data_IF_763709219357
#
_entry.id   IF_763709219357
#
_cell.length_a   1.000
_cell.length_b   1.000
_cell.length_c   1.000
_cell.angle_alpha   90.00
_cell.angle_beta   90.00
_cell.angle_gamma   90.00
#
_symmetry.space_group_name_H-M   'P 1'
#
loop_
_entity.id
_entity.type
_entity.pdbx_description
1 polymer ?
#
# COMPACT_ATOMS: atom_id res chain seq x y z
N UNK A 1 -11.08 11.20 12.02
CA UNK A 1 -11.43 9.54 11.80
C UNK A 1 -10.54 8.81 11.19
N UNK A 2 -9.90 7.71 11.19
CA UNK A 2 -8.89 7.04 10.40
C UNK A 2 -9.69 6.55 9.11
N UNK A 3 -9.37 7.01 8.32
CA UNK A 3 -9.88 6.19 7.01
C UNK A 3 -8.50 4.89 6.66
N UNK A 4 -9.12 3.74 6.25
CA UNK A 4 -8.18 2.57 5.80
C UNK A 4 -8.97 2.49 4.13
N UNK A 5 -7.66 1.87 3.50
CA UNK A 5 -7.71 1.68 1.95
C UNK A 5 -7.21 0.41 1.96
N UNK A 6 -7.79 -0.21 1.16
CA UNK A 6 -7.49 -1.68 0.54
C UNK A 6 -6.25 -1.97 -0.43
N UNK A 7 -5.04 -2.43 -0.12
CA UNK A 7 -4.40 -2.24 -1.28
C UNK A 7 -3.98 -4.23 -1.42
N UNK A 8 -3.10 -4.36 -2.21
CA UNK A 8 -2.72 -6.11 -2.14
C UNK A 8 -0.88 -5.58 -2.50
N UNK A 9 -0.37 -6.65 -1.33
CA UNK A 9 0.65 -7.14 -1.34
C UNK A 9 1.38 -7.72 -2.21
N UNK A 10 2.42 -7.67 -3.17
CA UNK A 10 2.49 -8.62 -4.29
C UNK A 10 3.27 -9.78 -3.78
N UNK A 11 3.06 -10.83 -4.66
CA UNK A 11 3.70 -12.35 -4.21
C UNK A 11 5.50 -11.87 -3.97
N UNK A 12 5.80 -12.68 -3.22
CA UNK A 12 7.55 -12.82 -3.18
C UNK A 12 8.18 -14.05 -3.06
N UNK A 13 8.13 -14.71 -4.11
CA UNK A 13 8.61 -16.00 -4.43
C UNK A 13 10.25 -16.58 -3.56
N UNK A 14 11.13 -15.43 -3.29
CA UNK A 14 12.33 -15.64 -1.80
C UNK A 14 12.32 -16.35 -1.13
N UNK A 15 10.59 -15.58 -0.04
CA UNK A 15 10.15 -15.52 0.91
C UNK A 15 8.59 -16.55 0.87
N UNK A 16 8.60 -17.16 -0.06
CA UNK A 16 7.54 -17.99 0.21
C UNK A 16 6.21 -17.18 0.38
N UNK A 17 5.92 -15.51 0.33
CA UNK A 17 4.98 -15.78 0.67
C UNK A 17 3.93 -15.49 -0.80
N UNK A 18 2.19 -15.15 -0.42
CA UNK A 18 1.48 -15.35 -1.59
C UNK A 18 1.25 -13.80 -1.60
N UNK A 19 0.30 -13.54 -2.96
CA UNK A 19 -0.18 -12.18 -3.07
C UNK A 19 -1.34 -12.02 -1.83
N UNK A 20 -1.66 -10.82 -1.52
CA UNK A 20 -2.35 -10.88 -0.04
C UNK A 20 -3.20 -9.36 -0.09
N UNK A 21 -4.40 -9.24 0.20
CA UNK A 21 -4.76 -8.00 0.66
C UNK A 21 -4.37 -7.83 2.02
N UNK A 22 -4.42 -6.71 1.62
CA UNK A 22 -3.72 -5.54 3.33
C UNK A 22 -4.94 -4.23 3.85
N UNK A 23 -5.22 -4.07 4.62
CA UNK A 23 -5.26 -2.31 4.95
C UNK A 23 -4.76 -1.90 5.19
N UNK A 24 -4.69 -0.56 5.18
CA UNK A 24 -3.55 0.44 5.17
C UNK A 24 -4.24 1.51 5.44
N UNK A 25 -4.01 2.01 7.27
CA UNK A 25 -4.12 3.67 7.49
C UNK A 25 -4.08 4.62 6.28
N UNK A 26 -5.06 5.16 5.90
CA UNK A 26 -4.33 6.99 4.93
C UNK A 26 -3.01 7.62 6.02
N UNK A 27 -3.83 7.96 7.08
CA UNK A 27 -3.04 8.81 8.46
C UNK A 27 -1.50 8.36 8.34
N UNK A 28 -1.50 7.61 8.52
CA UNK A 28 0.41 6.61 8.80
C UNK A 28 1.23 6.64 7.40
N UNK A 29 0.11 6.71 6.35
CA UNK A 29 1.55 6.81 5.34
C UNK A 29 2.29 8.41 5.00
N UNK A 30 3.69 8.91 4.61
CA UNK A 30 4.35 9.33 4.92
C UNK A 30 4.25 10.50 3.37
N UNK A 31 4.27 9.39 2.48
CA UNK A 31 4.13 9.69 0.92
C UNK A 31 3.99 8.23 0.13
N UNK A 32 3.50 8.39 -0.86
CA UNK A 32 3.61 6.96 -1.33
C UNK A 32 3.75 7.58 -3.23
N UNK A 33 4.35 6.22 -4.36
CA UNK A 33 4.25 6.16 -5.41
C UNK A 33 3.92 5.54 -6.03
N UNK A 34 4.31 5.49 -7.02
CA UNK A 34 3.99 3.98 -8.56
C UNK A 34 4.09 2.72 -7.66
N UNK A 35 3.28 1.66 -7.19
CA UNK A 35 3.16 0.25 -6.41
C UNK A 35 4.33 0.32 -4.92
N UNK A 36 4.24 1.81 -4.60
CA UNK A 36 4.92 1.59 -3.19
C UNK A 36 4.17 3.11 -2.01
N UNK A 37 4.88 2.22 -0.60
CA UNK A 37 3.99 3.32 0.15
C UNK A 37 4.78 3.59 1.20
N UNK A 38 5.36 4.24 1.91
CA UNK A 38 6.09 4.53 2.85
C UNK A 38 5.58 5.15 3.72
N UNK A 39 6.03 4.72 5.02
CA UNK A 39 5.74 4.65 6.40
C UNK A 39 6.56 5.49 7.53
N UNK A 40 6.82 6.56 7.54
CA UNK A 40 7.94 6.86 8.06
C UNK A 40 9.62 5.79 7.99
N UNK A 41 9.64 5.28 8.62
CA UNK A 41 11.09 4.69 8.47
C UNK A 41 11.10 3.08 7.59
N UNK A 42 9.71 3.15 7.10
CA UNK A 42 9.65 1.58 6.83
C UNK A 42 8.77 2.00 4.89
N UNK A 43 9.20 1.03 3.88
CA UNK A 43 8.70 1.15 2.70
C UNK A 43 7.74 -0.22 2.46
N UNK A 44 6.74 -0.40 1.66
CA UNK A 44 6.40 -1.56 1.08
C UNK A 44 5.77 -1.35 -0.38
N UNK A 45 5.94 -2.58 -0.98
CA UNK A 45 5.69 -2.82 -2.11
C UNK A 45 4.00 -3.19 -2.09
N UNK A 46 3.24 -2.69 -3.27
CA UNK A 46 1.77 -3.30 -3.59
C UNK A 46 1.94 -2.80 -5.16
N UNK A 47 1.10 -3.94 -5.34
CA UNK A 47 0.14 -3.62 -6.74
C UNK A 47 -0.16 -2.63 -7.38
N UNK A 48 -0.64 -1.57 -6.97
CA UNK A 48 -1.26 -0.38 -6.84
C UNK A 48 -0.58 0.27 -7.62
N UNK A 49 -0.90 1.37 -8.94
CA UNK A 49 -0.13 2.40 -9.24
C UNK A 49 -0.45 3.34 -8.33
N UNK A 50 -0.21 4.13 -8.84
CA UNK A 50 0.13 5.51 -8.06
C UNK A 50 -1.19 6.54 -7.86
N UNK A 51 -1.92 6.13 -9.49
CA UNK A 51 -3.62 6.86 -9.79
C UNK A 51 -4.17 6.14 -8.57
N UNK A 52 -4.11 4.48 -8.51
CA UNK A 52 -4.78 3.82 -8.11
C UNK A 52 -5.32 4.44 -6.35
N UNK A 53 -3.92 3.74 -5.92
CA UNK A 53 -3.82 4.58 -4.65
C UNK A 53 -4.37 5.97 -4.47
N UNK A 54 -4.22 7.04 -4.87
CA UNK A 54 -4.56 8.29 -5.08
C UNK A 54 -6.14 8.33 -4.94
N UNK A 55 -6.87 7.51 -6.44
CA UNK A 55 -8.09 7.29 -6.08
C UNK A 55 -8.84 6.79 -4.91
N UNK A 56 -8.26 5.77 -4.27
CA UNK A 56 -8.71 5.50 -3.38
C UNK A 56 -8.80 6.20 -1.65
N UNK A 57 -7.58 6.88 -1.83
CA UNK A 57 -7.30 8.01 -0.99
C UNK A 57 -8.42 9.04 -1.00
N UNK A 58 -8.78 9.39 -2.19
CA UNK A 58 -9.73 10.50 -2.50
C UNK A 58 -11.23 10.17 -2.49
N UNK A 59 -11.45 8.81 -2.36
CA UNK A 59 -12.92 8.39 -2.11
C UNK A 59 -12.90 8.80 -0.81
#
# INVERSE_FOLDING_TARGET
MNKFIELTQPKNEIVGTKERKIKVNVCSIDFYYDKHIVFGNRAIDVLESYDEITELIDE
#
